data_IF_011885428184
#
_entry.id   IF_011885428184
#
_cell.length_a   1.000
_cell.length_b   1.000
_cell.length_c   1.000
_cell.angle_alpha   90.00
_cell.angle_beta   90.00
_cell.angle_gamma   90.00
#
_symmetry.space_group_name_H-M   'P 1'
#
loop_
_entity.id
_entity.type
_entity.pdbx_description
1 polymer ?
#
# COMPACT_ATOMS: atom_id res chain seq x y z
N UNK A 1 4.26 11.43 -25.41
CA UNK A 1 3.58 12.65 -25.86
C UNK A 1 2.44 11.77 -24.73
N UNK A 2 2.04 13.05 -23.73
CA UNK A 2 1.19 13.07 -22.41
C UNK A 2 -0.37 13.29 -23.24
N UNK A 3 -1.13 12.75 -22.74
CA UNK A 3 -2.36 12.59 -23.28
C UNK A 3 -3.35 13.23 -22.45
N UNK A 4 -4.61 13.68 -22.93
CA UNK A 4 -5.44 13.88 -21.53
C UNK A 4 -6.19 12.56 -21.33
N UNK A 5 -7.24 12.08 -20.40
CA UNK A 5 -7.31 10.57 -19.71
C UNK A 5 -8.26 10.07 -20.57
N UNK A 6 -9.07 11.54 -21.43
CA UNK A 6 -10.33 10.94 -21.95
C UNK A 6 -9.75 10.63 -23.77
N UNK A 7 -8.64 11.38 -24.14
CA UNK A 7 -8.31 10.42 -25.47
C UNK A 7 -7.77 8.93 -25.01
N UNK A 8 -7.25 8.11 -24.06
CA UNK A 8 -6.83 6.86 -23.95
C UNK A 8 -7.84 6.02 -23.13
N UNK A 9 -8.79 6.39 -22.86
CA UNK A 9 -10.25 5.99 -22.02
C UNK A 9 -10.83 4.84 -22.91
N UNK A 10 -10.56 5.75 -24.53
CA UNK A 10 -11.35 4.23 -25.29
C UNK A 10 -10.80 2.69 -25.47
N UNK A 11 -9.54 3.04 -25.16
CA UNK A 11 -8.77 1.32 -24.54
C UNK A 11 -9.15 0.78 -23.83
N UNK A 12 -9.91 0.81 -22.84
CA UNK A 12 -10.70 0.30 -22.19
C UNK A 12 -9.95 -0.56 -20.77
N UNK A 13 -9.17 -0.14 -20.58
CA UNK A 13 -8.48 -0.24 -19.39
C UNK A 13 -9.34 -0.36 -18.36
N UNK A 14 -9.27 -1.98 -17.68
CA UNK A 14 -10.18 -2.80 -16.65
C UNK A 14 -9.61 -3.23 -15.54
N UNK A 15 -8.13 -2.98 -15.04
CA UNK A 15 -7.16 -3.23 -13.95
C UNK A 15 -7.17 -1.89 -13.48
N UNK A 16 -6.42 -1.72 -11.97
CA UNK A 16 -5.91 -0.33 -11.58
C UNK A 16 -4.98 -0.47 -10.83
N UNK A 17 -4.03 0.00 -10.91
CA UNK A 17 -3.08 -0.04 -9.59
C UNK A 17 -2.95 1.23 -9.30
N UNK A 18 -3.10 1.37 -7.64
CA UNK A 18 -2.93 2.54 -7.11
C UNK A 18 -1.21 2.78 -6.21
N UNK A 19 -1.05 4.01 -6.28
CA UNK A 19 0.74 4.62 -6.04
C UNK A 19 0.21 5.45 -5.14
N UNK A 20 0.97 6.02 -3.77
CA UNK A 20 1.03 6.89 -2.90
C UNK A 20 0.35 8.25 -3.60
N UNK A 21 1.00 8.74 -4.41
CA UNK A 21 0.37 9.68 -5.43
C UNK A 21 -1.12 9.86 -5.08
N UNK A 22 -2.03 8.83 -5.44
CA UNK A 22 -3.65 8.98 -5.10
C UNK A 22 -3.60 9.85 -3.82
N UNK A 23 -2.85 9.16 -2.12
CA UNK A 23 -3.28 9.58 -1.54
C UNK A 23 -2.94 10.91 -1.18
N UNK A 24 -1.58 11.40 -2.00
CA UNK A 24 -0.94 12.64 -1.88
C UNK A 24 -2.28 13.66 -2.14
N UNK A 25 -2.66 13.45 -3.19
CA UNK A 25 -3.81 14.22 -4.15
C UNK A 25 -5.05 14.43 -3.23
N UNK A 26 -5.12 13.75 -2.40
CA UNK A 26 -6.57 14.16 -1.54
C UNK A 26 -5.81 14.44 -0.37
N UNK A 27 -4.64 14.27 0.29
CA UNK A 27 -3.98 15.06 1.59
C UNK A 27 -2.64 14.71 1.26
N UNK A 28 -1.95 16.38 1.20
CA UNK A 28 -0.28 16.40 1.47
C UNK A 28 0.13 15.80 2.72
N UNK A 29 -0.50 15.15 3.66
CA UNK A 29 -0.22 14.82 4.80
C UNK A 29 0.15 13.70 4.36
N UNK A 30 0.47 13.00 3.41
CA UNK A 30 0.75 11.53 2.93
C UNK A 30 2.26 11.74 2.36
N UNK A 31 2.53 12.74 2.56
CA UNK A 31 3.90 13.50 1.53
C UNK A 31 5.12 13.47 2.52
N UNK A 32 5.52 12.09 2.96
CA UNK A 32 6.73 12.11 3.75
C UNK A 32 7.44 11.02 3.31
N UNK A 33 9.00 11.56 3.38
CA UNK A 33 10.08 10.59 3.26
C UNK A 33 10.21 9.19 3.32
N UNK A 34 9.50 8.86 4.63
CA UNK A 34 9.77 8.09 5.96
C UNK A 34 9.33 7.72 6.90
N UNK A 35 8.63 7.17 7.81
CA UNK A 35 7.85 7.28 8.86
C UNK A 35 8.68 7.23 10.20
N UNK A 36 9.94 6.53 10.01
CA UNK A 36 10.38 6.63 10.69
C UNK A 36 11.21 8.65 11.15
N UNK A 37 11.08 9.22 9.95
CA UNK A 37 11.90 10.48 9.52
C UNK A 37 10.58 11.27 10.38
N UNK A 38 9.14 10.62 9.89
CA UNK A 38 8.54 11.37 10.83
C UNK A 38 8.39 11.28 12.06
N UNK A 39 8.80 10.35 12.80
CA UNK A 39 9.17 10.28 14.05
C UNK A 39 10.36 11.44 14.77
N UNK A 40 11.30 11.69 14.00
CA UNK A 40 12.15 12.36 14.14
C UNK A 40 11.47 14.08 13.89
N UNK A 41 10.91 14.37 12.84
CA UNK A 41 10.01 15.90 12.49
C UNK A 41 9.28 16.31 13.42
N UNK A 42 8.23 15.01 13.91
CA UNK A 42 7.41 15.34 14.69
C UNK A 42 7.43 15.18 16.53
N UNK A 43 8.87 14.91 16.43
CA UNK A 43 9.18 15.09 18.19
C UNK A 43 8.40 14.10 18.67
N UNK A 44 8.56 12.30 17.67
CA UNK A 44 7.21 11.54 18.22
C UNK A 44 8.31 10.91 19.82
N UNK A 45 7.96 10.62 20.83
CA UNK A 45 8.23 10.27 21.53
C UNK A 45 8.85 8.52 21.23
N UNK A 46 9.99 8.28 21.46
CA UNK A 46 10.38 6.70 21.47
C UNK A 46 11.46 6.72 22.56
N UNK A 47 11.61 5.69 23.11
CA UNK A 47 12.73 5.12 23.76
C UNK A 47 14.29 5.36 22.67
N UNK A 48 15.44 5.77 23.49
CA UNK A 48 16.53 5.65 22.81
C UNK A 48 17.26 4.49 22.26
N UNK A 49 16.85 3.21 23.31
CA UNK A 49 17.41 2.20 22.99
C UNK A 49 16.17 1.44 21.83
N UNK A 50 15.31 1.61 21.60
CA UNK A 50 14.23 1.65 20.54
C UNK A 50 14.62 2.58 19.03
N UNK A 51 14.84 3.86 19.04
CA UNK A 51 15.22 4.15 18.06
C UNK A 51 16.79 3.66 17.21
N UNK A 52 17.54 3.09 18.57
CA UNK A 52 19.04 2.65 17.93
C UNK A 52 19.02 1.28 17.41
N UNK A 53 17.57 1.03 17.50
CA UNK A 53 17.22 -0.71 16.91
C UNK A 53 17.46 -0.34 15.13
N UNK A 54 16.83 0.42 14.63
CA UNK A 54 16.87 1.04 13.63
C UNK A 54 18.32 1.61 12.44
N UNK A 55 19.49 1.74 13.56
CA UNK A 55 20.79 1.50 13.25
C UNK A 55 21.49 0.64 12.19
N UNK A 56 22.34 0.71 11.17
CA UNK A 56 23.13 0.04 10.37
C UNK A 56 24.09 -0.82 11.29
N UNK A 57 24.11 -0.87 12.32
CA UNK A 57 24.71 -1.42 13.43
C UNK A 57 24.08 -2.70 14.22
N UNK A 58 22.91 -2.35 13.88
CA UNK A 58 21.52 -3.14 14.78
C UNK A 58 21.00 -3.95 13.73
N UNK A 59 19.33 -3.34 13.69
CA UNK A 59 18.66 -4.42 12.24
C UNK A 59 18.82 -3.39 10.68
N UNK A 60 19.46 -2.71 10.95
CA UNK A 60 19.93 -1.75 9.62
C UNK A 60 18.60 -1.46 8.46
N UNK A 61 17.36 -0.93 9.22
CA UNK A 61 16.36 -0.80 8.59
C UNK A 61 15.45 0.25 9.33
N UNK A 62 14.62 1.12 8.36
CA UNK A 62 13.48 2.16 8.70
C UNK A 62 12.26 1.72 8.57
N UNK A 63 11.75 0.47 8.26
CA UNK A 63 10.65 -0.41 9.10
C UNK A 63 10.31 -0.66 10.09
N UNK A 64 9.40 -0.48 10.28
CA UNK A 64 8.94 -0.84 12.03
C UNK A 64 8.54 -2.12 12.11
N UNK A 65 7.96 -2.25 11.11
CA UNK A 65 7.51 -4.18 11.12
C UNK A 65 8.70 -5.17 11.76
N UNK A 66 9.98 -4.74 10.86
CA UNK A 66 10.79 -5.83 11.03
C UNK A 66 12.08 -5.57 12.22
N UNK A 67 11.25 -4.17 12.37
CA UNK A 67 12.23 -3.94 13.95
C UNK A 67 11.15 -4.20 15.17
N UNK A 68 9.41 -4.75 14.88
CA UNK A 68 8.85 -5.19 16.28
C UNK A 68 8.82 -6.48 15.96
N UNK A 69 8.63 -7.15 14.85
CA UNK A 69 9.34 -8.45 14.57
C UNK A 69 10.22 -9.15 15.26
N UNK A 70 11.56 -8.27 15.37
CA UNK A 70 12.79 -8.83 15.75
C UNK A 70 12.43 -8.63 17.27
N UNK A 71 12.08 -7.63 18.19
CA UNK A 71 11.81 -7.44 19.26
C UNK A 71 10.56 -8.95 19.81
N UNK A 72 10.00 -9.24 19.19
CA UNK A 72 9.17 -10.43 19.52
C UNK A 72 9.98 -11.25 19.63
N UNK A 73 10.78 -11.87 18.66
CA UNK A 73 11.84 -12.86 18.51
C UNK A 73 12.44 -12.88 19.77
N UNK A 74 13.01 -11.39 20.08
CA UNK A 74 13.91 -11.61 21.36
C UNK A 74 13.23 -12.10 22.36
N UNK A 75 12.30 -11.92 22.54
CA UNK A 75 11.17 -12.26 23.77
C UNK A 75 11.24 -14.08 23.87
N UNK A 76 10.89 -14.42 22.76
CA UNK A 76 10.95 -16.06 22.98
C UNK A 76 12.10 -16.92 23.55
N UNK A 77 12.98 -15.79 23.06
CA UNK A 77 14.88 -16.22 23.80
C UNK A 77 14.94 -15.87 25.10
N UNK A 78 14.59 -14.55 25.02
CA UNK A 78 14.94 -13.93 26.24
C UNK A 78 14.13 -13.63 27.74
N UNK A 79 13.58 -14.73 27.81
CA UNK A 79 12.02 -14.98 29.47
C UNK A 79 12.45 -15.08 30.82
N UNK A 80 13.95 -14.34 30.52
CA UNK A 80 14.09 -14.00 32.10
C UNK A 80 14.19 -12.17 32.36
N UNK A 81 14.17 -11.49 31.23
CA UNK A 81 13.91 -10.13 31.14
C UNK A 81 12.39 -9.63 30.21
N UNK A 82 11.44 -9.98 30.17
CA UNK A 82 10.13 -10.24 29.31
C UNK A 82 9.73 -8.53 29.35
N UNK A 83 9.51 -8.42 30.47
CA UNK A 83 8.70 -6.99 31.15
C UNK A 83 9.41 -5.72 30.32
N UNK A 84 10.57 -6.19 30.08
CA UNK A 84 11.59 -4.95 29.37
C UNK A 84 11.79 -5.15 27.92
N UNK A 85 11.30 -6.07 27.55
CA UNK A 85 11.16 -6.78 25.88
C UNK A 85 10.09 -6.06 25.55
N UNK A 86 8.73 -6.58 26.21
CA UNK A 86 7.41 -5.85 25.86
C UNK A 86 7.29 -4.82 26.11
N UNK A 87 7.75 -3.97 27.11
CA UNK A 87 8.25 -2.45 26.91
C UNK A 87 8.77 -1.33 26.00
N UNK A 88 9.59 -2.50 25.46
CA UNK A 88 10.56 -2.05 24.03
C UNK A 88 9.33 -1.96 22.77
N UNK A 89 8.59 -3.12 23.03
CA UNK A 89 7.69 -3.36 21.85
C UNK A 89 6.53 -2.53 21.73
N UNK A 90 5.95 -2.55 22.69
CA UNK A 90 4.64 -1.34 23.10
C UNK A 90 5.12 -0.10 22.48
N UNK A 91 6.65 -0.10 22.80
CA UNK A 91 7.35 1.83 22.70
C UNK A 91 7.37 2.23 21.27
N UNK A 92 7.98 1.06 20.68
CA UNK A 92 7.53 0.95 19.25
C UNK A 92 6.63 0.84 18.29
N UNK A 93 5.45 -0.01 18.75
CA UNK A 93 4.48 0.28 18.26
C UNK A 93 3.62 1.66 18.61
N UNK A 94 3.95 2.03 19.67
CA UNK A 94 3.21 3.45 19.97
C UNK A 94 3.92 4.89 19.08
N UNK A 95 5.10 4.54 18.79
CA UNK A 95 5.66 5.62 18.00
C UNK A 95 5.50 4.86 16.45
N UNK A 96 5.26 3.80 16.18
CA UNK A 96 4.55 3.50 14.90
C UNK A 96 3.21 4.59 14.78
N UNK A 97 2.29 3.68 15.05
CA UNK A 97 0.78 4.41 15.72
C UNK A 97 0.57 6.17 15.56
N UNK A 98 1.44 6.98 16.48
CA UNK A 98 1.46 7.86 16.52
C UNK A 98 1.96 8.81 14.76
N UNK A 99 3.21 8.07 14.53
CA UNK A 99 3.90 8.58 13.25
C UNK A 99 2.51 8.67 12.09
N UNK A 100 1.89 7.58 11.87
CA UNK A 100 0.79 7.04 10.76
C UNK A 100 -0.15 8.16 11.08
N UNK A 101 -0.80 8.08 12.24
CA UNK A 101 -1.79 9.44 13.03
C UNK A 101 -1.46 10.69 12.65
N UNK A 102 0.01 10.96 12.67
CA UNK A 102 -0.32 12.32 11.94
C UNK A 102 -0.12 13.02 10.41
N UNK A 103 -0.05 12.04 9.50
CA UNK A 103 -0.22 11.57 8.23
C UNK A 103 -1.24 11.03 7.86
N UNK A 104 -2.21 10.69 8.48
CA UNK A 104 -3.79 10.37 8.06
C UNK A 104 -4.56 11.38 8.44
N UNK A 105 -5.53 11.30 6.97
CA UNK A 105 -6.47 11.70 7.04
C UNK A 105 -7.78 11.43 7.63
N UNK A 106 -8.70 12.87 8.08
CA UNK A 106 -10.25 12.32 8.98
C UNK A 106 -11.19 11.65 8.00
N UNK A 107 -11.80 10.43 8.38
CA UNK A 107 -12.92 9.96 7.80
C UNK A 107 -13.70 11.28 6.41
N UNK A 108 -14.04 11.96 7.69
CA UNK A 108 -14.84 13.49 6.74
C UNK A 108 -14.21 14.08 6.28
N UNK A 109 -12.58 13.97 5.73
CA UNK A 109 -12.24 14.54 4.94
C UNK A 109 -11.98 14.31 3.34
N UNK A 110 -12.65 12.67 3.49
CA UNK A 110 -11.85 12.00 1.96
C UNK A 110 -13.21 11.55 1.51
N UNK A 111 -13.75 12.13 0.22
CA UNK A 111 -14.41 12.00 -0.80
C UNK A 111 -15.14 10.54 -1.18
N UNK A 112 -15.54 9.80 -0.08
CA UNK A 112 -15.27 8.55 -0.02
C UNK A 112 -16.51 7.92 -1.25
N UNK A 113 -17.40 8.66 -1.60
CA UNK A 113 -18.34 8.29 -2.39
C UNK A 113 -18.08 8.03 -4.02
N UNK A 114 -17.43 9.67 -4.26
CA UNK A 114 -16.46 10.30 -5.13
C UNK A 114 -15.95 9.17 -6.25
N UNK A 115 -14.62 8.47 -4.71
CA UNK A 115 -13.37 7.71 -5.11
C UNK A 115 -14.22 5.85 -5.29
N UNK A 116 -15.34 5.84 -4.39
CA UNK A 116 -16.03 4.41 -4.81
C UNK A 116 -16.55 4.35 -6.01
N UNK A 117 -17.44 5.42 -6.66
CA UNK A 117 -17.74 5.16 -7.75
C UNK A 117 -16.54 5.22 -8.73
N UNK A 118 -15.60 5.97 -9.06
CA UNK A 118 -14.33 5.92 -10.07
C UNK A 118 -14.13 3.90 -9.94
N UNK A 119 -13.32 3.90 -8.77
CA UNK A 119 -13.24 2.53 -8.62
C UNK A 119 -14.38 1.74 -9.16
N UNK A 120 -15.37 1.93 -8.91
CA UNK A 120 -16.35 0.55 -9.92
C UNK A 120 -16.07 0.18 -10.85
N UNK A 121 -15.50 1.07 -12.05
CA UNK A 121 -15.02 1.00 -13.67
C UNK A 121 -13.90 0.08 -13.61
N UNK A 122 -13.25 -0.52 -12.55
CA UNK A 122 -12.64 -1.39 -12.62
C UNK A 122 -12.82 -2.83 -12.35
N UNK A 123 -12.46 -3.86 -12.96
CA UNK A 123 -12.49 -5.05 -12.60
C UNK A 123 -11.90 -5.58 -11.62
N UNK A 124 -10.76 -5.32 -11.43
CA UNK A 124 -9.74 -5.63 -10.15
C UNK A 124 -8.84 -4.56 -9.63
N UNK A 125 -8.46 -4.24 -8.80
CA UNK A 125 -7.86 -3.03 -8.42
C UNK A 125 -6.57 -3.21 -7.19
N UNK A 126 -5.19 -3.34 -7.90
CA UNK A 126 -4.41 -3.33 -6.83
C UNK A 126 -3.96 -1.59 -6.15
N UNK A 127 -2.79 -1.88 -5.07
CA UNK A 127 -2.59 -0.75 -4.37
C UNK A 127 -0.81 -1.10 -3.75
N UNK A 128 -0.39 -0.21 -3.51
CA UNK A 128 0.49 -0.23 -2.88
C UNK A 128 0.44 0.65 -1.91
N UNK A 129 -0.52 1.11 -1.50
CA UNK A 129 -1.19 2.69 -0.59
C UNK A 129 -1.51 1.28 0.92
N UNK A 130 -0.66 1.82 1.45
CA UNK A 130 -1.33 1.27 2.88
C UNK A 130 -1.97 2.18 3.93
N UNK A 131 -2.39 3.43 3.24
CA UNK A 131 -3.63 3.94 4.16
C UNK A 131 -4.92 3.46 4.24
N UNK A 132 -5.90 3.99 4.87
CA UNK A 132 -7.30 3.67 4.96
C UNK A 132 -8.42 4.28 3.63
N UNK A 133 -7.87 5.18 2.82
CA UNK A 133 -8.49 5.75 1.77
C UNK A 133 -9.15 4.51 1.01
N UNK A 134 -8.66 4.04 0.25
CA UNK A 134 -9.19 2.89 -0.69
C UNK A 134 -10.17 2.26 0.00
N UNK A 135 -9.41 1.49 1.29
CA UNK A 135 -10.43 0.79 2.42
C UNK A 135 -12.18 1.73 2.57
N UNK A 136 -11.65 2.80 3.31
CA UNK A 136 -12.85 3.47 3.83
C UNK A 136 -13.81 3.72 2.49
N UNK A 137 -13.25 4.06 1.29
CA UNK A 137 -14.30 4.55 0.02
C UNK A 137 -15.21 2.98 -0.36
N UNK A 138 -14.64 1.91 -0.19
CA UNK A 138 -15.06 0.79 -0.58
C UNK A 138 -16.39 0.53 0.92
N UNK A 139 -15.66 0.74 1.81
CA UNK A 139 -16.81 0.03 3.13
C UNK A 139 -17.90 1.09 3.12
N UNK A 140 -17.84 2.66 3.24
CA UNK A 140 -18.63 3.51 3.64
C UNK A 140 -19.29 3.61 2.98
N UNK A 141 -19.29 4.02 1.47
CA UNK A 141 -19.57 4.47 0.44
C UNK A 141 -20.86 3.22 -0.06
N UNK A 142 -20.13 1.69 -0.08
CA UNK A 142 -21.04 0.80 -0.40
C UNK A 142 -21.06 0.12 0.14
N UNK A 143 -20.60 -0.72 1.60
CA UNK A 143 -20.47 -1.25 2.60
C UNK A 143 -19.60 -2.54 1.46
N UNK A 144 -18.53 -2.20 0.79
CA UNK A 144 -18.14 -3.91 -0.07
C UNK A 144 -19.24 -3.97 -0.72
N UNK A 145 -20.50 -3.76 -1.30
CA UNK A 145 -21.22 -4.07 -2.08
C UNK A 145 -20.27 -4.49 -3.41
N UNK A 146 -20.53 -5.48 -4.04
CA UNK A 146 -19.73 -5.58 -5.06
C UNK A 146 -18.31 -5.53 -5.43
N UNK A 147 -17.73 -5.58 -4.39
CA UNK A 147 -16.24 -5.71 -4.03
C UNK A 147 -15.89 -6.97 -3.20
N UNK A 148 -14.24 -7.17 -2.90
CA UNK A 148 -14.13 -8.23 -2.17
C UNK A 148 -12.39 -8.11 -2.12
N UNK A 149 -12.05 -8.66 -0.51
CA UNK A 149 -10.85 -7.99 -0.15
C UNK A 149 -10.17 -9.86 0.35
N UNK A 150 -10.59 -10.67 0.07
CA UNK A 150 -10.24 -12.00 0.41
C UNK A 150 -10.24 -12.17 1.99
N UNK A 151 -10.47 -11.31 2.68
CA UNK A 151 -10.87 -11.08 4.24
C UNK A 151 -12.40 -11.82 4.72
N UNK A 152 -13.37 -12.54 4.26
CA UNK A 152 -14.51 -12.95 4.09
C UNK A 152 -15.03 -14.26 5.06
N UNK A 153 -13.78 -14.31 5.83
CA UNK A 153 -13.76 -16.00 7.15
C UNK A 153 -14.71 -15.06 8.06
N UNK A 154 -15.40 -15.93 8.71
CA UNK A 154 -16.05 -15.14 9.60
C UNK A 154 -14.90 -14.38 11.27
N UNK A 155 -13.68 -14.95 11.30
CA UNK A 155 -12.45 -14.45 11.38
C UNK A 155 -11.78 -13.03 11.15
N UNK A 156 -12.30 -13.12 9.65
CA UNK A 156 -11.61 -11.62 9.39
C UNK A 156 -9.77 -12.24 8.40
N UNK A 157 -9.86 -13.74 8.56
CA UNK A 157 -8.55 -14.33 8.11
C UNK A 157 -8.49 -14.69 6.83
N UNK A 158 -7.15 -14.07 6.11
CA UNK A 158 -7.00 -14.46 4.45
C UNK A 158 -6.63 -15.90 4.59
N UNK A 159 -7.47 -16.89 3.58
CA UNK A 159 -7.31 -17.99 3.39
C UNK A 159 -7.09 -18.53 1.71
N UNK A 160 -5.76 -19.07 1.91
CA UNK A 160 -5.26 -19.13 0.50
C UNK A 160 -6.20 -20.68 -0.23
N UNK A 161 -6.67 -21.19 0.62
CA UNK A 161 -7.54 -22.55 -0.42
C UNK A 161 -8.94 -21.96 -0.45
N UNK A 162 -9.08 -20.83 -0.35
CA UNK A 162 -10.59 -20.52 -0.17
C UNK A 162 -10.28 -18.85 -1.18
N UNK A 163 -9.50 -18.60 -2.15
CA UNK A 163 -9.29 -17.39 -2.91
C UNK A 163 -10.47 -17.34 -4.44
N UNK A 164 -11.39 -18.16 -4.33
CA UNK A 164 -12.48 -18.35 -5.96
C UNK A 164 -13.17 -17.17 -5.22
N UNK A 165 -13.12 -15.94 -6.35
CA UNK A 165 -14.54 -14.61 -6.26
C UNK A 165 -15.67 -15.52 -6.36
N UNK A 166 -16.72 -14.92 -5.77
CA UNK A 166 -17.83 -15.32 -5.80
C UNK A 166 -18.74 -14.07 -5.94
N UNK A 167 -19.52 -14.87 -7.07
CA UNK A 167 -20.54 -13.64 -8.16
C UNK A 167 -19.70 -12.66 -9.08
N UNK A 168 -20.46 -11.41 -8.84
CA UNK A 168 -19.90 -10.29 -9.74
C UNK A 168 -19.35 -9.33 -8.87
N UNK A 169 -18.12 -9.71 -8.55
CA UNK A 169 -16.97 -9.25 -7.26
C UNK A 169 -16.40 -8.23 -7.75
N UNK A 170 -15.81 -7.16 -7.45
CA UNK A 170 -14.18 -6.72 -8.09
C UNK A 170 -12.96 -7.12 -6.79
N UNK A 171 -11.97 -7.65 -6.81
CA UNK A 171 -11.05 -7.61 -5.82
C UNK A 171 -10.16 -6.86 -5.74
N UNK A 172 -9.93 -6.20 -4.45
CA UNK A 172 -8.99 -5.25 -4.06
C UNK A 172 -7.69 -5.91 -3.85
N UNK A 173 -6.80 -6.02 -3.64
CA UNK A 173 -5.25 -6.68 -3.63
C UNK A 173 -4.12 -5.69 -3.34
N UNK A 174 -3.88 -5.78 -1.47
CA UNK A 174 -2.97 -4.96 -1.06
C UNK A 174 -1.85 -5.26 -1.18
N UNK A 175 -0.80 -5.27 -2.36
CA UNK A 175 0.28 -5.50 -2.74
C UNK A 175 1.55 -5.08 -1.59
N UNK A 176 1.22 -4.07 -0.96
CA UNK A 176 2.27 -3.35 0.08
C UNK A 176 1.49 -3.90 1.83
N UNK A 177 0.57 -4.56 1.76
CA UNK A 177 -0.13 -4.58 3.48
C UNK A 177 -1.09 -3.15 3.10
N UNK A 178 -2.14 -2.97 4.14
CA UNK A 178 -2.06 -1.82 4.90
C UNK A 178 -2.32 -1.80 6.12
N UNK A 179 -2.91 -0.47 6.94
CA UNK A 179 -2.94 -0.34 8.26
C UNK A 179 -3.64 -0.75 8.87
N UNK A 180 -5.12 -1.39 8.43
CA UNK A 180 -6.19 -2.28 8.66
C UNK A 180 -5.73 -3.83 8.84
N UNK A 181 -5.10 -4.55 7.74
CA UNK A 181 -4.13 -5.83 7.70
C UNK A 181 -2.77 -6.04 8.94
N UNK A 182 -3.08 -6.88 9.47
CA UNK A 182 -1.80 -7.67 10.63
C UNK A 182 -2.03 -9.19 10.46
N UNK A 183 -0.36 -9.45 10.95
CA UNK A 183 0.06 -10.95 10.61
C UNK A 183 0.31 -11.21 12.33
N UNK A 184 0.28 -12.51 12.38
CA UNK A 184 0.57 -12.78 13.72
C UNK A 184 1.62 -13.68 13.66
N UNK A 185 2.37 -14.38 14.58
CA UNK A 185 3.77 -14.96 14.85
C UNK A 185 3.72 -16.16 13.85
N UNK A 186 2.55 -17.08 13.46
CA UNK A 186 2.24 -18.10 12.99
C UNK A 186 2.16 -17.33 11.25
N UNK A 187 2.44 -16.93 10.89
CA UNK A 187 2.10 -15.85 9.82
C UNK A 187 0.50 -15.65 9.45
N UNK A 188 -0.45 -15.84 10.34
CA UNK A 188 -2.25 -15.77 10.01
C UNK A 188 -2.21 -14.33 9.86
N UNK A 189 -2.68 -13.98 8.22
CA UNK A 189 -2.96 -12.73 7.80
C UNK A 189 -4.35 -12.39 8.30
N UNK A 190 -4.71 -11.35 9.11
CA UNK A 190 -6.45 -10.76 9.31
C UNK A 190 -6.76 -9.32 9.02
N UNK A 191 -7.82 -8.96 8.93
CA UNK A 191 -8.18 -7.53 8.59
C UNK A 191 -8.81 -7.44 10.17
N UNK A 192 -8.46 -6.30 10.68
CA UNK A 192 -8.69 -5.02 11.58
C UNK A 192 -10.71 -4.97 10.86
N UNK A 193 -11.42 -4.42 10.95
CA UNK A 193 -12.49 -3.83 10.40
C UNK A 193 -12.47 -2.82 11.37
N UNK A 194 -12.25 -1.98 10.34
CA UNK A 194 -12.40 -0.28 10.78
C UNK A 194 -13.89 0.02 10.65
N UNK A 195 -14.47 0.54 11.67
CA UNK A 195 -15.95 1.45 11.39
C UNK A 195 -15.63 2.53 11.58
N UNK A 196 -16.69 3.86 11.61
CA UNK A 196 -17.07 5.16 11.84
C UNK A 196 -16.35 5.03 13.31
N UNK A 197 -16.70 4.17 14.53
CA UNK A 197 -16.09 3.90 15.53
C UNK A 197 -15.19 3.85 16.46
N UNK A 198 -14.19 3.45 15.56
CA UNK A 198 -12.79 2.88 15.69
C UNK A 198 -11.95 3.79 15.56
N UNK A 199 -11.23 4.06 15.95
CA UNK A 199 -10.19 4.97 15.93
C UNK A 199 -8.71 4.15 15.02
N UNK A 200 -7.74 4.55 14.50
CA UNK A 200 -6.67 4.49 13.82
C UNK A 200 -5.76 3.76 15.03
N UNK A 201 -5.90 4.03 16.23
CA UNK A 201 -5.34 3.69 16.93
C UNK A 201 -5.80 1.66 17.63
N UNK A 202 -7.20 1.72 17.50
CA UNK A 202 -8.15 1.10 17.80
C UNK A 202 -7.70 -0.35 16.63
N UNK A 203 -7.18 0.60 15.59
CA UNK A 203 -6.92 -0.71 14.09
C UNK A 203 -5.80 -1.15 14.25
N UNK A 204 -4.69 0.15 14.18
CA UNK A 204 -3.25 -0.42 14.78
C UNK A 204 -2.81 -1.35 15.97
N UNK A 205 -3.05 -0.78 17.04
CA UNK A 205 -2.99 -1.21 18.33
C UNK A 205 -3.03 -2.45 18.16
N UNK A 206 -2.33 -3.21 18.85
CA UNK A 206 -2.15 -4.76 19.88
C UNK A 206 -2.03 -5.01 20.91
N UNK A 207 -2.95 -5.48 21.92
CA UNK A 207 -3.09 -5.60 23.66
C UNK A 207 -1.94 -6.90 23.47
N UNK A 208 -1.53 -7.69 22.91
CA UNK A 208 -0.59 -8.68 22.86
C UNK A 208 0.58 -8.24 21.69
N UNK A 209 1.51 -8.82 22.15
CA UNK A 209 3.09 -8.92 21.49
C UNK A 209 3.27 -9.87 20.91
N UNK A 210 3.47 -10.07 19.19
CA UNK A 210 3.72 -10.65 18.23
C UNK A 210 2.34 -10.42 17.33
N UNK A 211 1.29 -10.02 17.01
CA UNK A 211 0.39 -9.15 16.20
C UNK A 211 1.37 -7.95 15.45
N UNK A 212 1.61 -7.91 14.71
CA UNK A 212 2.03 -6.64 13.77
C UNK A 212 1.35 -6.31 12.45
N UNK A 213 1.54 -4.76 12.68
CA UNK A 213 0.83 -4.88 11.57
C UNK A 213 1.32 -4.75 10.39
N UNK A 214 0.62 -5.18 9.18
CA UNK A 214 0.82 -5.87 7.80
C UNK A 214 0.89 -4.69 6.78
N UNK A 215 2.27 -3.98 6.86
CA UNK A 215 2.48 -3.46 5.24
C UNK A 215 3.86 -2.69 4.98
N UNK A 216 4.08 -2.37 3.88
CA UNK A 216 5.93 -2.38 3.50
C UNK A 216 5.78 -1.01 3.14
N UNK A 217 5.93 -0.29 3.89
CA UNK A 217 6.31 1.27 3.99
C UNK A 217 7.67 1.55 2.90
N UNK A 218 8.73 1.16 3.10
CA UNK A 218 10.18 1.64 2.88
C UNK A 218 10.91 0.60 2.76
N UNK A 219 11.85 0.74 2.28
CA UNK A 219 13.29 -0.04 1.70
C UNK A 219 13.65 -0.05 0.17
N UNK A 220 14.80 -0.45 -0.33
CA UNK A 220 14.78 -1.24 -1.57
C UNK A 220 13.66 -2.12 -2.64
N UNK A 221 14.05 -2.31 -3.78
CA UNK A 221 12.99 -3.10 -3.85
C UNK A 221 13.13 -4.09 -4.07
N UNK A 222 14.59 -4.97 -3.68
CA UNK A 222 14.86 -6.03 -3.34
C UNK A 222 14.34 -6.37 -1.91
N UNK A 223 14.57 -5.97 -1.12
CA UNK A 223 13.80 -5.77 0.17
C UNK A 223 12.51 -6.27 0.26
N UNK A 224 12.14 -4.63 -0.15
CA UNK A 224 10.48 -4.95 -0.86
C UNK A 224 9.65 -6.60 -1.27
N UNK A 225 10.46 -6.77 -2.00
CA UNK A 225 10.58 -8.03 -2.86
C UNK A 225 10.24 -9.44 -1.79
N UNK A 226 11.57 -9.27 -0.90
CA UNK A 226 11.40 -10.51 -0.54
C UNK A 226 10.67 -10.80 0.31
N UNK A 227 9.70 -9.48 1.61
CA UNK A 227 9.41 -9.54 2.15
C UNK A 227 7.46 -9.92 2.01
N UNK A 228 7.18 -9.44 0.23
CA UNK A 228 6.47 -9.75 -0.25
C UNK A 228 6.23 -11.03 -0.63
N UNK A 229 7.97 -12.10 -0.70
CA UNK A 229 7.46 -13.39 -0.58
C UNK A 229 7.53 -14.11 0.30
N UNK A 230 8.10 -13.76 2.03
CA UNK A 230 7.63 -14.18 3.04
C UNK A 230 6.14 -14.20 3.67
N UNK A 231 5.31 -13.21 3.36
CA UNK A 231 4.39 -13.56 3.54
C UNK A 231 3.50 -13.79 2.42
N UNK A 232 2.39 -14.95 2.86
CA UNK A 232 1.60 -15.66 1.81
C UNK A 232 0.33 -14.56 1.04
N UNK A 233 -0.05 -13.73 2.09
CA UNK A 233 -1.45 -12.76 1.54
C UNK A 233 -0.44 -11.89 0.56
N UNK A 234 0.62 -11.22 1.12
CA UNK A 234 1.41 -10.28 0.08
C UNK A 234 2.04 -11.02 -1.67
N UNK A 235 2.18 -12.11 -0.82
CA UNK A 235 2.80 -12.83 -2.45
C UNK A 235 1.28 -13.40 -2.99
N UNK A 236 0.38 -14.06 -2.70
CA UNK A 236 -0.97 -13.75 -3.56
C UNK A 236 -1.17 -12.69 -3.84
N UNK A 237 -1.45 -11.28 -3.49
CA UNK A 237 -1.30 -10.19 -3.66
C UNK A 237 -0.76 -10.13 -5.41
N UNK A 238 0.72 -10.19 -5.04
CA UNK A 238 1.91 -10.03 -6.42
C UNK A 238 1.87 -10.93 -7.23
N UNK A 239 1.40 -12.26 -6.73
CA UNK A 239 1.08 -13.27 -8.06
C UNK A 239 -0.01 -12.89 -9.04
N UNK A 240 -0.82 -12.12 -8.27
CA UNK A 240 -2.12 -11.86 -9.12
C UNK A 240 -1.90 -10.70 -9.99
N UNK A 241 -1.00 -9.94 -9.61
CA UNK A 241 -0.63 -8.31 -10.53
C UNK A 241 -0.08 -9.27 -11.72
N UNK A 242 0.86 -10.52 -11.15
CA UNK A 242 2.51 -11.00 -12.44
C UNK A 242 1.05 -11.83 -13.49
N UNK A 243 0.20 -12.44 -12.96
CA UNK A 243 -1.38 -13.37 -14.01
C UNK A 243 -1.93 -11.91 -14.48
N UNK A 244 -2.41 -10.79 -13.99
CA UNK A 244 -3.38 -10.35 -14.51
C UNK A 244 -3.38 -10.16 -16.15
N UNK A 245 -4.08 -10.29 -16.60
CA UNK A 245 -4.52 -9.88 -18.08
C UNK A 245 -5.70 -8.59 -18.54
N UNK A 246 -5.88 -7.90 -17.74
CA UNK A 246 -6.76 -6.68 -18.03
C UNK A 246 -5.55 -5.57 -18.27
N UNK A 247 -5.70 -4.96 -19.46
CA UNK A 247 -5.33 -3.59 -19.36
C UNK A 247 -5.54 -2.54 -18.37
N UNK A 248 -4.39 -2.24 -18.57
CA UNK A 248 -4.18 -1.52 -16.34
C UNK A 248 -4.04 0.23 -16.40
N UNK A 249 -4.71 1.03 -15.85
CA UNK A 249 -4.18 2.05 -15.09
C UNK A 249 -2.85 2.07 -14.26
N UNK A 250 -1.98 3.16 -14.36
CA UNK A 250 -1.11 3.04 -13.17
C UNK A 250 -1.68 4.55 -12.94
N UNK A 251 -1.94 4.37 -11.27
CA UNK A 251 -2.31 6.06 -11.06
C UNK A 251 -1.40 6.65 -9.57
N UNK A 252 -0.94 7.43 -9.72
CA UNK A 252 -0.01 8.07 -8.65
C UNK A 252 1.15 6.96 -8.33
N UNK A 253 1.39 6.63 -8.93
CA UNK A 253 2.94 6.03 -8.80
C UNK A 253 4.20 6.32 -9.39
N UNK A 254 5.05 6.57 -8.64
CA UNK A 254 6.57 7.05 -9.08
C UNK A 254 7.49 6.36 -10.01
N UNK A 255 7.05 4.72 -9.82
CA UNK A 255 7.87 3.65 -10.23
C UNK A 255 9.12 3.69 -10.26
N UNK A 256 9.86 4.52 -8.86
CA UNK A 256 11.58 4.64 -8.90
C UNK A 256 11.88 2.89 -9.15
N UNK A 257 12.96 3.05 -9.80
CA UNK A 257 13.87 1.98 -10.22
C UNK A 257 14.47 1.18 -8.84
N UNK A 258 14.97 1.83 -8.03
CA UNK A 258 15.98 1.34 -6.56
C UNK A 258 14.66 1.05 -5.88
N UNK A 259 13.39 1.58 -5.65
CA UNK A 259 12.42 1.20 -4.17
C UNK A 259 11.22 0.35 -5.53
N UNK A 260 10.85 0.53 -6.64
CA UNK A 260 9.61 -0.07 -7.02
C UNK A 260 9.78 -1.21 -8.11
N UNK A 261 10.95 -1.25 -8.56
CA UNK A 261 11.58 -2.59 -9.55
C UNK A 261 10.69 -3.68 -9.68
N UNK A 262 10.11 -4.37 -8.55
CA UNK A 262 9.37 -5.54 -8.32
C UNK A 262 7.99 -4.95 -8.84
N UNK A 263 7.20 -3.79 -8.65
CA UNK A 263 5.88 -3.75 -9.69
C UNK A 263 6.65 -3.67 -10.78
N UNK A 264 7.34 -3.09 -11.23
CA UNK A 264 7.44 -3.41 -13.12
C UNK A 264 8.06 -4.30 -13.12
N UNK A 265 8.74 -4.71 -12.77
CA UNK A 265 9.08 -6.55 -13.08
C UNK A 265 7.62 -7.09 -13.41
N UNK A 266 6.76 -7.19 -12.30
CA UNK A 266 5.26 -7.60 -12.20
C UNK A 266 4.62 -7.57 -13.71
N UNK A 267 4.43 -5.57 -13.44
CA UNK A 267 4.09 -5.16 -14.64
C UNK A 267 4.58 -5.97 -16.05
N UNK A 268 5.89 -5.84 -16.37
CA UNK A 268 6.33 -6.26 -17.43
C UNK A 268 6.50 -7.86 -17.63
N UNK A 269 6.55 -8.57 -16.68
CA UNK A 269 5.97 -9.79 -17.05
C UNK A 269 4.41 -10.31 -17.55
N UNK A 270 3.81 -9.80 -17.05
CA UNK A 270 2.05 -10.03 -16.83
C UNK A 270 1.68 -9.84 -18.37
N UNK A 271 0.77 -10.72 -18.66
CA UNK A 271 -0.19 -10.96 -19.85
C UNK A 271 -0.79 -9.66 -20.93
N UNK A 272 -0.65 -8.57 -19.83
CA UNK A 272 -1.95 -7.59 -20.16
C UNK A 272 -0.66 -6.96 -20.91
N UNK A 273 -1.64 -6.46 -22.11
CA UNK A 273 -1.34 -5.84 -23.00
C UNK A 273 -0.86 -4.44 -23.50
N UNK A 274 -1.78 -3.43 -22.32
CA UNK A 274 -1.62 -2.15 -22.68
C UNK A 274 -1.75 -1.37 -21.12
N UNK A 275 -0.48 -0.54 -20.99
CA UNK A 275 -0.74 0.44 -19.54
C UNK A 275 -0.36 1.82 -19.83
N UNK A 276 -1.47 2.12 -19.30
CA UNK A 276 -1.56 3.99 -19.13
C UNK A 276 -0.90 4.31 -17.80
N UNK A 277 0.22 5.08 -17.75
CA UNK A 277 0.38 5.87 -16.42
C UNK A 277 0.09 7.27 -16.38
N UNK A 278 -0.15 7.63 -15.39
CA UNK A 278 -0.37 8.91 -14.97
C UNK A 278 0.45 9.75 -14.70
N UNK A 279 1.01 10.65 -15.45
CA UNK A 279 1.69 11.58 -14.79
C UNK A 279 1.83 12.85 -14.41
N UNK A 280 1.82 13.08 -13.17
CA UNK A 280 1.75 14.29 -12.08
C UNK A 280 1.88 15.53 -12.90
N UNK A 281 0.88 16.15 -13.19
CA UNK A 281 0.46 17.39 -14.02
C UNK A 281 1.41 18.46 -13.34
N UNK A 282 1.76 18.82 -11.92
CA UNK A 282 2.52 19.50 -11.37
C UNK A 282 3.85 19.41 -11.83
N UNK A 283 4.08 18.46 -12.67
CA UNK A 283 5.79 18.54 -12.57
C UNK A 283 6.48 19.60 -14.01
N UNK A 284 7.48 19.74 -13.71
CA UNK A 284 8.07 20.29 -15.02
C UNK A 284 7.92 19.63 -16.34
N UNK A 285 8.50 19.94 -17.55
CA UNK A 285 7.87 19.08 -18.79
C UNK A 285 9.27 18.31 -18.46
N UNK A 286 10.43 19.00 -18.79
CA UNK A 286 11.32 18.14 -18.69
C UNK A 286 11.65 16.79 -17.51
N UNK A 287 10.61 16.68 -16.38
CA UNK A 287 10.47 16.37 -15.17
C UNK A 287 9.53 14.79 -15.98
N UNK A 288 8.37 15.40 -16.65
CA UNK A 288 7.41 14.74 -17.41
C UNK A 288 8.34 13.98 -18.02
N UNK A 289 8.79 14.23 -19.26
CA UNK A 289 9.81 13.49 -20.05
C UNK A 289 10.62 12.53 -19.55
N UNK A 290 11.38 12.80 -18.19
CA UNK A 290 12.01 11.60 -18.01
C UNK A 290 11.56 10.77 -17.36
N UNK A 291 10.26 11.15 -16.80
CA UNK A 291 9.58 9.60 -16.20
C UNK A 291 8.72 8.84 -17.48
N UNK A 292 8.62 9.40 -18.25
CA UNK A 292 8.15 8.79 -19.46
C UNK A 292 9.08 8.09 -20.11
N UNK A 293 10.29 8.53 -20.53
CA UNK A 293 11.53 7.92 -21.12
C UNK A 293 12.05 6.89 -20.03
N UNK A 294 12.01 7.40 -18.82
CA UNK A 294 12.71 5.80 -17.91
C UNK A 294 11.44 4.54 -18.17
N UNK A 295 10.42 4.73 -18.16
CA UNK A 295 9.38 3.65 -18.45
C UNK A 295 9.55 2.87 -19.57
N UNK A 296 9.38 4.05 -20.43
CA UNK A 296 10.00 3.74 -22.11
C UNK A 296 11.25 2.58 -21.95
N UNK A 297 12.52 3.40 -21.95
CA UNK A 297 12.86 2.25 -21.62
C UNK A 297 13.35 1.14 -21.22
N UNK A 298 12.65 1.27 -19.72
CA UNK A 298 12.73 -0.36 -18.84
C UNK A 298 11.60 -1.49 -19.80
N UNK A 299 10.57 -0.79 -20.38
CA UNK A 299 9.95 -1.63 -21.78
C UNK A 299 10.64 -1.95 -22.85
N UNK A 300 11.12 -1.36 -23.14
CA UNK A 300 12.25 -1.59 -24.65
C UNK A 300 11.92 -2.79 -25.57
N UNK A 301 12.06 -4.25 -24.59
CA UNK A 301 11.89 -5.40 -25.49
C UNK A 301 10.33 -5.98 -24.94
N UNK A 302 9.30 -5.39 -24.53
CA UNK A 302 8.52 -5.91 -24.14
C UNK A 302 7.21 -5.79 -25.51
N UNK A 303 6.18 -6.42 -25.76
CA UNK A 303 5.15 -5.97 -26.93
C UNK A 303 4.08 -4.97 -26.27
N UNK A 304 4.20 -4.48 -24.90
CA UNK A 304 3.14 -3.86 -24.21
C UNK A 304 3.41 -2.75 -24.61
N UNK A 305 2.10 -1.91 -25.14
CA UNK A 305 1.63 -0.32 -25.84
C UNK A 305 1.40 0.16 -24.22
N UNK A 306 2.19 1.04 -23.94
CA UNK A 306 2.30 1.95 -23.02
C UNK A 306 1.52 3.92 -23.39
N UNK A 307 0.70 4.09 -22.63
CA UNK A 307 0.15 5.33 -22.63
C UNK A 307 0.33 6.12 -21.49
N UNK A 308 0.81 7.37 -21.71
CA UNK A 308 0.91 8.23 -20.36
C UNK A 308 -0.29 9.31 -20.49
N UNK A 309 -0.33 9.54 -19.27
CA UNK A 309 -1.53 10.92 -19.45
C UNK A 309 -1.41 11.60 -18.45
N UNK A 310 -1.82 13.13 -18.63
CA UNK A 310 -1.96 13.87 -17.26
C UNK A 310 -2.73 13.46 -16.51
N UNK A 311 -2.25 13.46 -14.72
CA UNK A 311 -2.87 12.58 -13.71
C UNK A 311 -4.58 13.66 -13.51
N UNK A 312 -4.09 15.00 -13.32
CA UNK A 312 -5.47 15.92 -13.59
C UNK A 312 -6.44 15.79 -13.34
N UNK A 313 -6.44 14.77 -15.24
CA UNK A 313 -7.75 14.90 -16.12
C UNK A 313 -8.15 13.81 -15.99
N UNK A 314 -8.22 12.20 -14.71
CA UNK A 314 -8.41 11.48 -14.55
C UNK A 314 -9.27 11.80 -13.28
N UNK A 315 -10.62 11.08 -13.81
CA UNK A 315 -11.40 11.73 -12.25
C UNK A 315 -11.17 10.94 -10.71
N UNK A 316 -9.55 10.45 -10.93
CA UNK A 316 -9.12 10.06 -9.64
C UNK A 316 -8.24 11.01 -9.00
N UNK A 317 -8.39 12.33 -9.78
CA UNK A 317 -7.34 13.75 -9.18
C UNK A 317 -8.50 14.10 -7.83
N UNK A 318 -9.59 13.78 -8.38
CA UNK A 318 -10.46 14.67 -7.28
C UNK A 318 -10.43 15.90 -7.61
N UNK A 319 -9.96 16.55 -8.75
CA UNK A 319 -10.06 17.98 -9.19
C UNK A 319 -11.40 17.90 -10.33
N UNK A 320 -12.42 18.73 -9.91
CA UNK A 320 -13.06 19.14 -10.53
C UNK A 320 -12.58 19.96 -11.95
N UNK A 321 -12.83 18.58 -13.22
CA UNK A 321 -12.68 18.91 -14.31
C UNK A 321 -13.71 20.62 -15.03
#
# INVERSE_FOLDING_TARGET
MIEDWEEIRPHRFKALLLGNGFSIGISERFKYESLLGQVDQYEIPMYPMARDLFRDDKVNTHNFEEVLRVIYHASLVNFYNQEAIEQLYFNVQKSLIEAVSQSHVSYSDVPIETIAEELKEFRSIFTTNYDLIPYWSLMGALSFRGFCDYFWSSACEFDLSDTQIRGRKRPIYYLHGAIHLKTDPDGVVYKVTASEERTLSDIISSKSMGNTPLFISEGKSDIKLRRIRENYYLSFCYDELLHCEENMVIYGHGLDKEYDEHILSALKKSPMEKLAFSVFSGMEPEEKDAFASSIKAYFSKSDKELYFFESATHPLSMEST
#
